data_IF_780738981006
#
_entry.id   IF_780738981006
#
_cell.length_a   1.000
_cell.length_b   1.000
_cell.length_c   1.000
_cell.angle_alpha   90.00
_cell.angle_beta   90.00
_cell.angle_gamma   90.00
#
_symmetry.space_group_name_H-M   'P 1'
#
loop_
_entity.id
_entity.type
_entity.pdbx_description
1 polymer ?
#
# COMPACT_ATOMS: atom_id res chain seq x y z
N UNK A 1 -11.96 40.24 0.15
CA UNK A 1 -12.21 39.10 -0.12
C UNK A 1 -11.70 38.13 -1.08
N UNK A 2 -10.27 37.93 -1.25
CA UNK A 2 -9.43 36.75 -1.44
C UNK A 2 -9.00 36.15 -0.47
N UNK A 3 -10.11 34.64 -0.32
CA UNK A 3 -9.64 33.60 0.26
C UNK A 3 -9.66 32.47 -0.62
N UNK A 4 -9.26 31.34 -0.34
CA UNK A 4 -8.69 30.12 -1.67
C UNK A 4 -7.98 30.62 -2.77
N UNK A 5 -6.77 30.49 -2.51
CA UNK A 5 -5.74 29.90 -3.53
C UNK A 5 -4.38 29.73 -2.58
N UNK A 6 -4.51 28.81 -1.73
CA UNK A 6 -3.69 28.31 -1.08
C UNK A 6 -2.86 27.53 -1.76
N UNK A 7 -1.72 27.51 -2.75
CA UNK A 7 -1.25 26.23 -3.40
C UNK A 7 -0.59 25.38 -2.72
N UNK A 8 -1.89 23.82 -3.04
CA UNK A 8 -1.81 23.04 -1.75
C UNK A 8 0.30 22.20 -2.02
N UNK A 9 0.62 22.92 -1.28
CA UNK A 9 2.30 23.09 -1.02
C UNK A 9 2.06 21.18 -1.12
N UNK A 10 2.71 20.28 -1.92
CA UNK A 10 3.25 19.21 -1.86
C UNK A 10 3.94 18.65 -0.44
N UNK A 11 3.71 18.30 0.31
CA UNK A 11 4.14 17.92 1.68
C UNK A 11 5.04 17.48 1.69
N UNK A 12 6.36 17.17 1.27
CA UNK A 12 7.20 16.66 0.98
C UNK A 12 7.57 15.63 2.12
N UNK A 13 6.93 14.23 1.68
CA UNK A 13 6.88 13.39 3.03
C UNK A 13 8.52 13.07 3.44
N UNK A 14 8.54 12.73 4.58
CA UNK A 14 9.72 12.63 5.82
C UNK A 14 10.42 11.85 5.00
N UNK A 15 11.69 11.40 4.23
CA UNK A 15 12.03 10.31 3.96
C UNK A 15 12.44 9.40 4.35
N UNK A 16 13.02 9.41 5.97
CA UNK A 16 12.62 8.59 6.92
C UNK A 16 11.81 7.71 7.30
N UNK A 17 10.46 8.80 6.93
CA UNK A 17 9.06 8.11 7.76
C UNK A 17 8.59 6.83 5.80
N UNK A 18 9.07 7.58 4.99
CA UNK A 18 8.88 6.63 3.51
C UNK A 18 9.51 5.67 3.76
N UNK A 19 11.26 5.55 4.13
CA UNK A 19 11.91 4.19 4.24
C UNK A 19 11.34 3.00 5.12
N UNK A 20 10.63 3.60 6.48
CA UNK A 20 9.93 2.85 7.22
C UNK A 20 8.66 2.12 7.06
N UNK A 21 7.92 3.09 6.23
CA UNK A 21 6.77 2.37 5.63
C UNK A 21 6.84 1.74 4.61
N UNK A 22 8.29 1.96 3.72
CA UNK A 22 8.51 0.73 2.57
C UNK A 22 9.40 -0.55 3.20
N UNK A 23 9.35 -0.03 4.71
CA UNK A 23 9.89 -1.08 5.11
C UNK A 23 9.12 -2.16 5.87
N UNK A 24 7.87 -2.44 5.51
CA UNK A 24 6.56 -3.29 6.08
C UNK A 24 6.10 -3.76 4.90
N UNK A 25 5.35 -4.69 5.69
CA UNK A 25 4.26 -5.57 4.78
C UNK A 25 4.04 -5.07 3.29
N UNK A 26 4.44 -5.96 2.61
CA UNK A 26 4.14 -6.09 1.11
C UNK A 26 2.19 -5.20 1.00
N UNK A 27 1.60 -5.21 2.16
CA UNK A 27 -0.30 -4.86 1.53
C UNK A 27 -0.12 -3.52 1.75
N UNK A 28 1.24 -2.70 2.71
CA UNK A 28 1.07 -1.76 2.96
C UNK A 28 1.99 -0.83 1.49
N UNK A 29 2.96 -1.36 1.99
CA UNK A 29 4.05 -0.82 1.05
C UNK A 29 3.79 -0.40 -0.69
N UNK A 30 2.86 -1.33 -1.10
CA UNK A 30 2.72 -0.99 -2.50
C UNK A 30 1.55 -0.11 -2.99
N UNK A 31 0.82 0.46 -1.58
CA UNK A 31 0.31 1.83 -1.81
C UNK A 31 0.98 2.60 -1.90
N UNK A 32 1.62 2.66 -0.66
CA UNK A 32 2.63 3.62 -0.45
C UNK A 32 3.51 4.47 -1.49
N UNK A 33 4.05 3.39 -2.32
CA UNK A 33 4.56 3.36 -3.40
C UNK A 33 3.64 4.01 -4.51
N UNK A 34 2.69 3.83 -4.84
CA UNK A 34 1.76 3.92 -6.24
C UNK A 34 1.11 5.43 -5.38
N UNK A 35 0.60 5.73 -4.12
CA UNK A 35 0.07 7.01 -4.11
C UNK A 35 0.71 7.72 -3.19
N UNK A 36 1.87 7.53 -2.52
CA UNK A 36 2.43 8.55 -2.19
C UNK A 36 4.17 9.41 -3.11
N UNK A 37 4.60 8.03 -2.96
CA UNK A 37 5.37 7.93 -4.13
C UNK A 37 5.73 8.44 -5.57
N UNK A 38 3.95 7.86 -6.24
CA UNK A 38 3.97 7.94 -7.08
C UNK A 38 4.65 7.11 -8.10
N UNK A 39 5.07 6.01 -7.42
CA UNK A 39 6.26 5.25 -8.54
C UNK A 39 5.71 4.51 -9.71
N UNK A 40 6.12 4.18 -10.78
CA UNK A 40 6.08 3.70 -11.68
C UNK A 40 5.11 2.20 -11.62
N UNK A 41 3.92 1.79 -12.89
CA UNK A 41 3.44 0.82 -12.49
C UNK A 41 4.11 -0.78 -12.19
N UNK A 42 5.12 -0.56 -12.99
CA UNK A 42 6.21 -2.21 -12.60
C UNK A 42 6.33 -2.12 -11.16
N UNK A 43 7.06 -0.66 -10.57
CA UNK A 43 7.39 -1.11 -9.49
C UNK A 43 6.68 -1.90 -8.56
N UNK A 44 5.08 -1.08 -8.39
CA UNK A 44 3.92 -1.17 -7.22
C UNK A 44 3.34 -2.59 -7.33
N UNK A 45 3.05 -2.58 -8.78
CA UNK A 45 2.47 -4.09 -9.41
C UNK A 45 3.71 -5.40 -8.76
N UNK A 46 4.76 -5.25 -8.96
CA UNK A 46 5.59 -6.23 -8.82
C UNK A 46 5.79 -6.40 -6.64
N UNK A 47 5.52 -5.25 -6.48
CA UNK A 47 5.39 -5.54 -4.60
C UNK A 47 3.85 -5.84 -4.21
N UNK A 48 3.12 -5.53 -5.23
CA UNK A 48 1.56 -5.94 -5.17
C UNK A 48 1.39 -7.69 -4.96
N UNK A 49 1.61 -8.03 -6.26
CA UNK A 49 2.42 -9.39 -6.32
C UNK A 49 2.70 -10.46 -5.46
N UNK A 50 3.27 -9.74 -4.19
CA UNK A 50 3.81 -10.10 -2.84
C UNK A 50 2.62 -10.64 -1.86
N UNK A 51 1.77 -9.60 -2.37
CA UNK A 51 0.57 -9.33 -1.12
C UNK A 51 0.01 -10.73 -0.74
N UNK A 52 -0.15 -11.21 -2.01
CA UNK A 52 -1.14 -12.90 -1.48
C UNK A 52 -0.02 -14.07 -1.35
N UNK A 53 1.24 -14.22 -1.34
CA UNK A 53 2.23 -15.42 -1.13
C UNK A 53 2.70 -14.92 0.31
N UNK A 54 2.63 -13.55 0.84
CA UNK A 54 3.90 -12.87 2.24
C UNK A 54 2.82 -12.43 3.06
N UNK A 55 3.16 -12.33 4.23
CA UNK A 55 2.62 -11.74 5.07
C UNK A 55 1.69 -11.55 5.77
N UNK A 56 1.26 -10.47 5.85
CA UNK A 56 -0.42 -10.50 5.87
C UNK A 56 -1.64 -10.67 4.92
N UNK A 57 -1.44 -10.58 3.77
CA UNK A 57 -2.09 -11.27 2.75
C UNK A 57 -2.22 -13.04 2.71
N UNK A 58 -0.93 -13.40 3.47
CA UNK A 58 -0.95 -14.64 3.18
C UNK A 58 -1.79 -15.28 4.22
N UNK A 59 -1.33 -14.81 5.43
CA UNK A 59 -2.00 -15.11 6.88
C UNK A 59 -3.58 -15.01 6.55
N UNK A 60 -4.02 -13.82 5.57
CA UNK A 60 -5.70 -13.54 5.50
C UNK A 60 -5.92 -14.84 4.63
N UNK A 61 -5.43 -15.57 3.87
CA UNK A 61 -5.57 -16.24 2.81
C UNK A 61 -5.87 -17.86 3.69
N UNK A 62 -4.78 -17.99 4.26
CA UNK A 62 -4.59 -19.04 4.94
C UNK A 62 -6.02 -19.39 5.66
N UNK A 63 -6.41 -18.30 6.22
CA UNK A 63 -7.97 -18.10 7.07
C UNK A 63 -9.42 -18.47 6.31
N UNK A 64 -9.06 -18.80 4.43
CA UNK A 64 -10.18 -18.46 3.76
C UNK A 64 -10.62 -20.28 3.89
N UNK A 65 -12.18 -20.31 3.77
CA UNK A 65 -12.56 -21.20 3.45
C UNK A 65 -12.20 -22.39 2.35
N UNK A 66 -12.06 -23.65 1.95
CA UNK A 66 -11.85 -24.10 0.92
C UNK A 66 -12.58 -24.28 -0.41
N UNK A 67 -13.37 -23.47 -0.65
CA UNK A 67 -14.25 -23.12 -1.15
C UNK A 67 -14.40 -21.24 -1.44
N UNK A 68 -12.76 -20.71 -1.06
CA UNK A 68 -12.76 -19.70 -1.49
C UNK A 68 -13.37 -18.00 -0.53
N UNK A 69 -14.46 -19.17 0.33
CA UNK A 69 -15.38 -18.09 1.10
C UNK A 69 -14.80 -17.75 2.63
N UNK A 70 -15.50 -16.51 3.17
CA UNK A 70 -15.20 -16.37 4.44
C UNK A 70 -16.79 -16.48 5.15
N UNK A 71 -16.38 -16.88 6.53
CA UNK A 71 -17.57 -16.87 7.23
C UNK A 71 -18.59 -17.86 7.14
N UNK A 72 -18.41 -18.89 6.06
CA UNK A 72 -19.50 -19.55 5.39
C UNK A 72 -20.24 -19.16 4.19
N UNK A 73 -20.13 -18.36 3.92
CA UNK A 73 -20.05 -17.50 2.45
C UNK A 73 -21.48 -16.35 2.83
#
# INVERSE_FOLDING_TARGET
MADDDVPRAACALDPTLVAWLCDTDPALRWQVERDLLGAAPEVWEATRARVAPEGFGARLLALQDDDGQWAGG
#
